data_IF_699223382760
#
_entry.id   IF_699223382760
#
_cell.length_a   1.000
_cell.length_b   1.000
_cell.length_c   1.000
_cell.angle_alpha   90.00
_cell.angle_beta   90.00
_cell.angle_gamma   90.00
#
_symmetry.space_group_name_H-M   'P 1'
#
loop_
_entity.id
_entity.type
_entity.pdbx_description
1 polymer ?
#
# COMPACT_ATOMS: atom_id res chain seq x y z
N UNK A 1 32.76 35.73 -23.45
CA UNK A 1 31.33 35.22 -23.57
C UNK A 1 32.20 33.74 -23.25
N UNK A 2 31.27 32.64 -21.82
CA UNK A 2 31.97 31.74 -21.77
C UNK A 2 31.16 30.39 -22.78
N UNK A 3 32.90 29.94 -23.22
CA UNK A 3 32.76 28.55 -24.09
C UNK A 3 32.43 27.68 -23.94
N UNK A 4 30.65 26.79 -24.43
CA UNK A 4 30.62 26.18 -23.92
C UNK A 4 31.19 24.41 -24.45
N UNK A 5 31.78 23.90 -23.60
CA UNK A 5 32.64 22.77 -23.67
C UNK A 5 31.36 21.51 -23.88
N UNK A 6 31.52 20.93 -25.24
CA UNK A 6 30.59 19.81 -25.52
C UNK A 6 31.19 18.94 -25.79
N UNK A 7 32.23 18.72 -24.59
CA UNK A 7 33.04 17.29 -24.57
C UNK A 7 32.36 16.66 -23.19
N UNK A 8 31.48 17.17 -22.74
CA UNK A 8 31.13 16.57 -21.30
C UNK A 8 29.54 15.63 -21.55
N UNK A 9 30.19 14.44 -21.57
CA UNK A 9 29.50 12.94 -22.19
C UNK A 9 27.98 13.49 -20.73
N UNK A 10 27.12 13.57 -21.16
CA UNK A 10 25.46 13.63 -20.41
C UNK A 10 26.47 12.43 -19.57
N UNK A 11 25.42 12.65 -18.30
CA UNK A 11 25.42 11.61 -16.91
C UNK A 11 24.60 10.84 -17.46
N UNK A 12 25.05 9.60 -17.68
CA UNK A 12 24.45 8.26 -17.90
C UNK A 12 23.32 8.18 -17.20
N UNK A 13 21.87 8.57 -17.45
CA UNK A 13 20.61 7.94 -16.99
C UNK A 13 20.94 6.50 -16.76
N UNK A 14 20.91 5.95 -15.67
CA UNK A 14 21.19 4.61 -15.68
C UNK A 14 19.28 4.06 -15.50
N UNK A 15 19.25 3.96 -16.42
CA UNK A 15 17.40 3.22 -17.02
C UNK A 15 17.56 1.96 -16.37
N UNK A 16 16.96 1.05 -15.35
CA UNK A 16 16.32 -0.47 -15.14
C UNK A 16 16.72 -0.62 -16.28
N UNK A 17 17.46 -1.74 -16.47
CA UNK A 17 17.00 -2.94 -17.67
C UNK A 17 15.35 -3.09 -18.07
N UNK A 18 14.97 -2.53 -19.63
CA UNK A 18 13.77 -3.05 -19.98
C UNK A 18 13.11 -4.46 -19.56
N UNK A 19 11.85 -4.30 -18.49
CA UNK A 19 10.85 -5.58 -18.19
C UNK A 19 11.68 -6.00 -17.06
N UNK A 20 12.08 -5.10 -16.07
CA UNK A 20 12.32 -5.45 -14.56
C UNK A 20 12.13 -4.49 -13.74
N UNK A 21 10.60 -3.44 -13.96
CA UNK A 21 9.78 -3.03 -13.22
C UNK A 21 8.54 -2.92 -13.79
N UNK A 22 7.66 -2.91 -12.81
CA UNK A 22 6.11 -3.08 -12.99
C UNK A 22 5.77 -1.14 -12.61
N UNK A 23 4.49 -1.07 -13.58
CA UNK A 23 4.20 0.94 -13.27
C UNK A 23 2.70 0.77 -12.55
N UNK A 24 2.65 1.63 -11.38
CA UNK A 24 1.50 1.67 -11.12
C UNK A 24 1.66 3.44 -10.75
N UNK A 25 0.34 3.59 -11.20
CA UNK A 25 0.08 5.39 -10.99
C UNK A 25 1.47 6.17 -11.30
N UNK A 26 2.37 5.85 -12.19
CA UNK A 26 3.57 6.47 -12.29
C UNK A 26 4.99 6.08 -11.33
N UNK A 27 4.92 5.49 -10.75
CA UNK A 27 6.27 4.84 -10.10
C UNK A 27 6.39 3.43 -10.39
N UNK A 28 7.58 3.45 -10.20
CA UNK A 28 8.54 2.07 -10.71
C UNK A 28 8.69 1.21 -9.76
N UNK A 29 7.83 -0.03 -9.93
CA UNK A 29 8.18 -1.02 -8.82
C UNK A 29 8.98 -2.29 -9.29
N UNK A 30 9.82 -2.25 -8.58
CA UNK A 30 11.18 -3.96 -8.72
C UNK A 30 9.96 -5.21 -8.31
N UNK A 31 10.24 -6.32 -9.39
CA UNK A 31 9.42 -7.58 -9.34
C UNK A 31 9.00 -8.05 -8.17
N UNK A 32 10.10 -8.01 -6.84
CA UNK A 32 9.79 -8.12 -5.41
C UNK A 32 9.36 -7.45 -5.08
N UNK A 33 9.00 -6.19 -5.10
CA UNK A 33 7.72 -5.22 -4.50
C UNK A 33 6.39 -5.02 -5.15
N UNK A 34 6.69 -5.26 -6.67
CA UNK A 34 4.84 -6.11 -6.87
C UNK A 34 4.80 -7.41 -6.75
N UNK A 35 5.41 -8.68 -6.42
CA UNK A 35 4.79 -9.59 -5.91
C UNK A 35 4.14 -9.44 -4.37
N UNK A 36 4.68 -8.47 -3.75
CA UNK A 36 4.10 -8.15 -2.40
C UNK A 36 2.69 -7.31 -2.73
N UNK A 37 2.87 -6.86 -3.52
CA UNK A 37 1.56 -5.86 -3.75
C UNK A 37 0.30 -6.41 -4.63
N UNK A 38 0.43 -7.71 -5.11
CA UNK A 38 -0.21 -8.80 -5.81
C UNK A 38 -0.64 -9.47 -4.19
N UNK A 39 0.35 -9.96 -3.82
CA UNK A 39 0.14 -10.58 -2.64
C UNK A 39 -1.15 -9.76 -1.12
N UNK A 40 -0.72 -9.14 -1.28
CA UNK A 40 -1.70 -8.41 -0.40
C UNK A 40 -2.83 -7.62 -1.13
N UNK A 41 -3.14 -7.40 -2.31
CA UNK A 41 -4.14 -7.19 -3.29
C UNK A 41 -4.98 -8.67 -3.00
N UNK A 42 -4.53 -9.80 -3.63
CA UNK A 42 -4.87 -11.28 -2.84
C UNK A 42 -5.84 -11.33 -1.33
N UNK A 43 -4.92 -10.77 -0.50
CA UNK A 43 -5.40 -11.11 0.62
C UNK A 43 -6.66 -10.26 0.80
N UNK A 44 -6.60 -8.78 0.64
CA UNK A 44 -7.74 -7.59 0.72
C UNK A 44 -8.68 -7.96 0.32
N UNK A 45 -8.79 -8.79 -1.16
CA UNK A 45 -10.00 -9.26 -1.76
C UNK A 45 -10.46 -10.70 -1.13
N UNK A 46 -9.45 -11.73 -0.67
CA UNK A 46 -10.32 -12.68 0.09
C UNK A 46 -10.97 -11.95 1.67
N UNK A 47 -10.71 -11.21 2.02
CA UNK A 47 -10.84 -10.98 3.80
C UNK A 47 -12.07 -9.93 3.29
N UNK A 48 -12.15 -9.63 1.75
CA UNK A 48 -13.73 -8.37 1.72
C UNK A 48 -13.48 -7.23 2.12
N UNK A 49 -11.52 -6.67 2.26
CA UNK A 49 -11.28 -5.46 2.37
C UNK A 49 -11.49 -4.36 1.09
N UNK A 50 -12.30 -3.10 1.15
CA UNK A 50 -12.01 -2.31 0.64
C UNK A 50 -11.02 -1.73 -0.30
N UNK A 51 -10.89 -1.52 -1.44
CA UNK A 51 -9.93 -1.11 -2.49
C UNK A 51 -8.78 -2.35 -2.67
N UNK A 52 -8.95 -3.51 -2.73
CA UNK A 52 -8.55 -4.30 -2.75
C UNK A 52 -8.28 -4.65 -4.70
N UNK A 53 -7.40 -3.63 -5.01
CA UNK A 53 -6.54 -2.99 -6.22
C UNK A 53 -5.09 -3.02 -6.35
N UNK A 54 -4.58 -3.03 -7.03
CA UNK A 54 -3.09 -3.05 -6.76
C UNK A 54 -2.62 -1.46 -6.22
N UNK A 55 -3.15 -0.25 -6.59
CA UNK A 55 -2.70 0.72 -6.21
C UNK A 55 -3.72 0.71 -4.70
N UNK A 56 -4.55 0.52 -4.61
CA UNK A 56 -5.45 0.11 -2.82
C UNK A 56 -4.29 -0.17 -1.65
N UNK A 57 -3.23 -1.47 -2.50
CA UNK A 57 -2.56 -2.10 -1.70
C UNK A 57 -1.42 -1.77 -1.46
N UNK A 58 -1.05 -0.94 -2.75
CA UNK A 58 0.54 -0.21 -2.48
C UNK A 58 0.14 1.44 -1.72
N UNK A 59 -0.73 2.19 -1.76
CA UNK A 59 -1.34 3.18 -0.87
C UNK A 59 -0.96 2.56 0.65
N UNK A 60 -1.68 1.63 0.88
CA UNK A 60 -1.64 0.42 2.24
C UNK A 60 -0.39 0.20 2.76
N UNK A 61 0.61 -0.64 1.89
CA UNK A 61 2.21 -0.87 2.28
C UNK A 61 2.81 0.58 2.33
N UNK A 62 2.55 1.89 1.71
CA UNK A 62 3.56 2.67 2.15
C UNK A 62 2.91 3.34 3.20
N UNK A 63 1.42 3.99 3.38
CA UNK A 63 0.83 5.10 4.92
C UNK A 63 0.92 3.97 5.77
N UNK A 64 0.48 2.76 5.86
CA UNK A 64 0.07 1.91 7.07
C UNK A 64 0.59 0.77 6.82
N UNK A 65 2.26 0.70 7.08
CA UNK A 65 2.81 -0.66 6.30
C UNK A 65 2.80 -1.69 8.06
N UNK A 66 2.39 -1.35 8.63
CA UNK A 66 2.10 -2.41 9.77
C UNK A 66 0.82 -3.00 9.55
N UNK A 67 -0.46 -2.11 9.42
CA UNK A 67 -1.03 -3.12 8.84
C UNK A 67 -1.04 -4.37 7.80
N UNK A 68 -0.27 -3.33 6.67
CA UNK A 68 0.23 -4.22 5.74
C UNK A 68 0.67 -5.69 6.15
N UNK A 69 1.29 -5.27 6.74
CA UNK A 69 2.21 -6.48 7.61
C UNK A 69 1.22 -7.64 7.76
N UNK A 70 0.17 -6.76 9.13
CA UNK A 70 -0.58 -8.18 9.53
C UNK A 70 -1.80 -8.68 8.42
N UNK A 71 -2.15 -7.65 6.89
CA UNK A 71 -2.65 -8.33 6.19
C UNK A 71 -2.08 -9.84 5.94
N UNK A 72 -0.61 -9.35 5.31
CA UNK A 72 0.03 -10.61 4.58
C UNK A 72 0.36 -11.65 5.80
N UNK A 73 0.07 -11.75 6.97
CA UNK A 73 0.23 -12.34 7.67
C UNK A 73 -0.87 -13.42 7.86
N UNK A 74 -1.99 -13.01 7.70
CA UNK A 74 -3.13 -13.44 7.98
C UNK A 74 -3.92 -13.98 9.10
N UNK A 75 -4.80 -14.55 9.47
CA UNK A 75 -5.32 -14.93 11.01
C UNK A 75 -5.28 -14.10 11.68
N UNK A 76 -5.58 -12.78 11.86
CA UNK A 76 -6.42 -11.73 11.94
C UNK A 76 -7.36 -11.18 12.05
N UNK A 77 -7.41 -10.14 12.78
CA UNK A 77 -8.47 -8.63 12.97
C UNK A 77 -7.98 -7.76 12.58
N UNK A 78 -8.93 -6.83 11.60
CA UNK A 78 -7.77 -5.78 11.17
C UNK A 78 -9.13 -4.50 11.00
N UNK A 79 -9.32 -3.56 11.53
CA UNK A 79 -10.73 -1.98 11.45
C UNK A 79 -10.32 -1.01 10.69
N UNK A 80 -11.14 -0.45 9.73
CA UNK A 80 -11.15 0.49 9.34
C UNK A 80 -12.18 1.33 9.24
N UNK A 81 -12.10 2.74 9.75
CA UNK A 81 -13.23 3.45 9.91
C UNK A 81 -13.92 3.73 8.18
N UNK A 82 -15.30 3.52 8.08
CA UNK A 82 -15.55 3.69 6.60
C UNK A 82 -15.81 5.36 6.27
N UNK A 83 -15.77 5.92 7.38
CA UNK A 83 -16.07 7.48 7.13
C UNK A 83 -14.78 8.18 7.17
N UNK A 84 -14.00 8.23 7.79
CA UNK A 84 -12.46 9.05 7.55
C UNK A 84 -11.47 8.03 7.00
N UNK A 85 -11.35 6.41 6.36
CA UNK A 85 -11.02 5.60 6.26
C UNK A 85 -9.62 5.25 7.16
N UNK A 86 -9.49 5.59 8.37
CA UNK A 86 -8.76 5.63 9.32
C UNK A 86 -8.32 3.77 9.35
N UNK A 87 -7.22 3.70 9.66
CA UNK A 87 -7.19 2.10 9.87
C UNK A 87 -6.82 2.31 11.75
N UNK A 88 -7.30 1.53 12.42
CA UNK A 88 -7.18 0.97 14.07
C UNK A 88 -7.20 -0.24 13.85
N UNK A 89 -6.55 -0.14 15.87
CA UNK A 89 -6.12 -1.36 16.25
C UNK A 89 -7.65 -1.97 17.00
N UNK A 90 -7.91 -3.05 17.81
CA UNK A 90 -9.12 -3.10 18.40
C UNK A 90 -9.67 -2.32 19.33
N UNK A 91 -8.45 -1.74 20.23
CA UNK A 91 -9.15 -0.72 21.46
C UNK A 91 -9.11 0.90 20.92
N UNK A 92 -8.27 0.95 19.68
CA UNK A 92 -8.94 2.53 18.67
C UNK A 92 -10.14 2.26 17.82
N UNK A 93 -10.62 0.97 17.45
CA UNK A 93 -11.63 0.81 17.34
C UNK A 93 -13.35 1.43 18.31
N UNK A 94 -13.07 0.84 19.40
CA UNK A 94 -13.59 1.16 20.45
C UNK A 94 -13.76 2.80 20.50
N UNK A 95 -12.38 3.31 21.22
CA UNK A 95 -12.09 4.55 21.04
C UNK A 95 -12.51 5.85 20.22
N UNK A 96 -12.45 5.40 18.84
CA UNK A 96 -12.79 6.34 17.69
C UNK A 96 -14.51 6.09 17.66
N UNK A 97 -15.10 5.04 17.90
CA UNK A 97 -16.53 5.09 17.66
C UNK A 97 -17.69 6.19 19.36
N UNK A 98 -16.34 5.78 20.16
CA UNK A 98 -16.97 6.50 21.22
C UNK A 98 -16.91 8.29 21.36
N UNK A 99 -15.35 8.43 20.45
CA UNK A 99 -15.29 9.84 20.42
C UNK A 99 -15.95 10.80 19.09
N UNK A 100 -16.23 9.50 18.33
CA UNK A 100 -16.93 10.06 16.73
C UNK A 100 -18.30 9.40 16.40
N UNK A 101 -19.17 9.39 16.94
CA UNK A 101 -20.66 8.53 17.19
C UNK A 101 -21.22 8.21 15.62
N UNK A 102 -20.83 9.22 14.80
CA UNK A 102 -21.44 9.29 13.68
C UNK A 102 -20.60 8.41 12.49
N UNK A 103 -19.16 8.38 12.84
CA UNK A 103 -18.18 7.15 12.00
C UNK A 103 -18.53 5.70 12.50
N UNK A 104 -18.37 5.25 11.26
CA UNK A 104 -18.84 3.64 10.62
C UNK A 104 -17.39 2.70 11.11
N UNK A 105 -17.16 2.11 11.82
CA UNK A 105 -15.82 1.27 12.21
C UNK A 105 -16.41 -0.05 11.41
N UNK A 106 -15.47 -0.51 10.85
CA UNK A 106 -15.51 -1.87 10.30
C UNK A 106 -14.63 -2.72 10.30
N UNK A 107 -14.90 -4.35 11.09
CA UNK A 107 -14.15 -5.58 11.38
C UNK A 107 -13.62 -5.77 10.05
N UNK A 108 -12.68 -6.53 9.27
CA UNK A 108 -12.59 -7.26 8.57
C UNK A 108 -11.58 -8.80 9.18
N UNK A 109 -12.13 -9.77 8.97
CA UNK A 109 -11.49 -11.32 8.83
C UNK A 109 -10.34 -11.66 7.95
N UNK A 110 -9.01 -11.38 8.19
CA UNK A 110 -8.14 -11.51 7.40
C UNK A 110 -7.83 -13.16 7.50
N UNK A 111 -8.03 -14.05 6.68
CA UNK A 111 -7.95 -15.63 6.25
C UNK A 111 -6.25 -15.68 6.39
N UNK A 112 -5.71 -16.98 6.92
CA UNK A 112 -4.78 -17.20 7.32
C UNK A 112 -4.15 -17.21 5.87
N UNK A 113 -2.73 -17.13 5.26
CA UNK A 113 -2.13 -16.78 3.90
C UNK A 113 -1.87 -17.77 3.24
#
# INVERSE_FOLDING_TARGET
MPSHDKTKTPPERRRAPAGTTVRIDGLRLSREAWAKVESLTAQLRRAGIPRARPSGALDLLVLHPEVAARVLAGGCRVYRCATCEAWLDAAGALAHQDALPTHEVQGFSVPVA
#
